data_IF_323540945367
#
_entry.id   IF_323540945367
#
_cell.length_a   1.000
_cell.length_b   1.000
_cell.length_c   1.000
_cell.angle_alpha   90.00
_cell.angle_beta   90.00
_cell.angle_gamma   90.00
#
_symmetry.space_group_name_H-M   'P 1'
#
loop_
_entity.id
_entity.type
_entity.pdbx_description
1 polymer ?
#
# COMPACT_ATOMS: atom_id res chain seq x y z
N UNK A 1 3.42 -8.26 -27.19
CA UNK A 1 4.82 -8.17 -28.09
C UNK A 1 6.01 -7.70 -27.48
N UNK A 2 7.34 -8.09 -28.07
CA UNK A 2 8.71 -7.90 -27.58
C UNK A 2 8.59 -6.10 -28.42
N UNK A 3 9.23 -4.74 -27.87
CA UNK A 3 9.60 -4.13 -28.41
C UNK A 3 11.43 -3.97 -27.94
N UNK A 4 12.57 -3.82 -29.23
CA UNK A 4 13.68 -3.89 -29.24
C UNK A 4 14.23 -2.60 -29.38
N UNK A 5 14.92 -1.90 -28.73
CA UNK A 5 16.16 -0.85 -28.58
C UNK A 5 17.66 -1.86 -28.67
N UNK A 6 18.23 -1.04 -29.90
CA UNK A 6 19.70 -1.97 -29.72
C UNK A 6 20.48 -1.28 -29.50
N UNK A 7 21.37 -1.26 -28.39
CA UNK A 7 22.58 -0.82 -27.61
C UNK A 7 23.49 -1.70 -27.58
N UNK A 8 24.72 -2.27 -27.67
CA UNK A 8 25.65 -3.32 -27.34
C UNK A 8 25.11 -4.80 -26.95
N UNK A 9 25.96 -5.70 -27.26
CA UNK A 9 25.88 -7.05 -26.81
C UNK A 9 25.56 -7.87 -25.27
N UNK A 10 24.63 -6.99 -24.47
CA UNK A 10 24.00 -7.15 -23.64
C UNK A 10 22.45 -6.78 -23.16
N UNK A 11 21.71 -8.87 -23.82
CA UNK A 11 20.22 -8.43 -23.67
C UNK A 11 19.37 -8.99 -22.40
N UNK A 12 19.21 -8.27 -21.25
CA UNK A 12 19.17 -8.51 -19.61
C UNK A 12 17.34 -8.86 -20.22
N UNK A 13 17.33 -10.26 -20.03
CA UNK A 13 16.25 -10.70 -20.37
C UNK A 13 15.74 -10.55 -18.73
N UNK A 14 14.92 -9.91 -18.67
CA UNK A 14 14.07 -10.20 -16.58
C UNK A 14 13.09 -11.24 -16.85
N UNK A 15 13.57 -11.83 -16.43
CA UNK A 15 11.38 -12.54 -16.08
C UNK A 15 10.78 -12.19 -15.16
N UNK A 16 9.89 -11.78 -15.52
CA UNK A 16 9.06 -10.78 -15.07
C UNK A 16 7.60 -11.67 -14.09
N UNK A 17 8.02 -12.95 -13.39
CA UNK A 17 7.13 -13.86 -12.97
C UNK A 17 6.94 -13.51 -11.53
N UNK A 18 6.07 -12.52 -11.15
CA UNK A 18 5.73 -12.06 -10.15
C UNK A 18 4.96 -12.69 -9.60
N UNK A 19 4.97 -13.73 -8.14
CA UNK A 19 4.94 -14.51 -7.54
C UNK A 19 3.86 -13.52 -6.21
N UNK A 20 2.49 -14.25 -5.95
CA UNK A 20 1.27 -13.74 -5.28
C UNK A 20 2.26 -13.03 -3.64
N UNK A 21 3.39 -13.51 -3.16
CA UNK A 21 3.83 -12.91 -2.30
C UNK A 21 4.80 -11.60 -2.76
N UNK A 22 5.41 -11.67 -3.31
CA UNK A 22 6.08 -10.67 -4.37
C UNK A 22 4.97 -9.37 -4.40
N UNK A 23 3.80 -9.35 -4.85
CA UNK A 23 2.27 -8.87 -5.35
C UNK A 23 1.84 -8.53 -4.18
N UNK A 24 1.84 -8.83 -2.77
CA UNK A 24 1.49 -8.71 -1.54
C UNK A 24 2.31 -7.97 -0.78
N UNK A 25 3.51 -8.18 -0.61
CA UNK A 25 4.67 -7.56 -0.43
C UNK A 25 4.57 -5.85 -1.25
N UNK A 26 4.93 -5.82 -2.47
CA UNK A 26 4.11 -4.89 -3.17
C UNK A 26 3.19 -3.51 -2.40
N UNK A 27 1.93 -4.50 -2.38
CA UNK A 27 0.73 -3.57 -1.78
C UNK A 27 1.02 -3.19 0.06
N UNK A 28 1.62 -4.03 0.74
CA UNK A 28 1.69 -3.55 1.90
C UNK A 28 2.74 -2.40 1.72
N UNK A 29 3.72 -2.18 1.33
CA UNK A 29 5.15 -1.47 1.02
C UNK A 29 4.37 -0.14 0.24
N UNK A 30 3.51 -0.30 -0.88
CA UNK A 30 2.57 1.15 -1.27
C UNK A 30 1.72 1.55 -0.53
N UNK A 31 0.96 1.01 0.71
CA UNK A 31 0.21 1.72 1.76
C UNK A 31 1.06 2.11 2.63
N UNK A 32 1.81 1.36 2.93
CA UNK A 32 2.84 2.08 4.06
C UNK A 32 3.15 3.61 3.23
N UNK A 33 3.29 3.65 1.94
CA UNK A 33 4.06 5.19 1.52
C UNK A 33 2.81 5.93 1.38
N UNK A 34 1.61 5.30 0.91
CA UNK A 34 0.57 6.33 1.19
C UNK A 34 -0.33 6.65 2.37
N UNK A 35 0.16 5.88 3.73
CA UNK A 35 -0.16 6.07 4.91
C UNK A 35 0.59 6.91 5.15
N UNK A 36 2.17 7.26 5.35
CA UNK A 36 2.84 7.96 5.11
C UNK A 36 2.60 9.66 4.78
N UNK A 37 2.65 9.71 3.84
CA UNK A 37 1.95 10.73 2.61
C UNK A 37 0.66 11.68 3.43
N UNK A 38 0.12 10.32 3.57
CA UNK A 38 -1.35 11.02 4.84
C UNK A 38 -0.90 11.89 5.79
N UNK A 39 -0.02 11.20 6.32
CA UNK A 39 0.51 11.97 7.94
C UNK A 39 0.70 13.21 7.51
N UNK A 40 1.82 13.27 6.82
CA UNK A 40 2.40 14.45 6.53
C UNK A 40 1.45 15.57 6.25
N UNK A 41 0.47 15.57 5.12
CA UNK A 41 -0.27 16.38 4.67
C UNK A 41 -1.68 16.53 5.84
N UNK A 42 -1.59 15.51 7.10
CA UNK A 42 -2.77 15.78 7.65
C UNK A 42 -1.55 16.92 9.35
N UNK A 43 -0.23 17.10 9.09
CA UNK A 43 0.15 17.56 9.90
C UNK A 43 0.94 16.66 10.96
N UNK A 44 1.07 15.33 11.15
CA UNK A 44 0.95 14.64 12.45
C UNK A 44 2.74 14.64 12.39
N UNK A 45 3.10 14.47 13.82
CA UNK A 45 4.65 14.59 13.81
C UNK A 45 4.82 12.74 13.93
N UNK A 46 6.57 12.51 13.64
CA UNK A 46 6.81 11.28 13.43
C UNK A 46 6.78 10.48 14.29
N UNK A 47 6.37 10.72 15.18
CA UNK A 47 6.34 9.98 16.92
C UNK A 47 4.85 9.67 16.97
N UNK A 48 3.70 10.19 16.37
CA UNK A 48 3.02 10.32 16.95
C UNK A 48 1.31 8.63 16.31
N UNK A 49 1.07 8.18 16.73
CA UNK A 49 0.68 7.02 16.90
C UNK A 49 -0.39 7.06 16.57
N UNK A 50 -1.21 5.82 15.26
CA UNK A 50 -2.31 6.43 14.38
C UNK A 50 -3.09 5.04 14.67
N UNK A 51 -4.73 4.92 14.75
CA UNK A 51 -5.54 4.21 14.23
C UNK A 51 -5.87 4.47 12.31
N UNK A 52 -5.88 3.13 11.55
CA UNK A 52 -6.11 3.41 10.05
C UNK A 52 -7.51 2.19 9.91
N UNK A 53 -8.31 2.68 9.16
CA UNK A 53 -9.40 2.43 8.63
C UNK A 53 -9.32 1.67 7.04
N UNK A 54 -9.30 0.76 6.62
CA UNK A 54 -8.59 0.96 5.12
C UNK A 54 -10.55 0.13 4.63
N UNK A 55 -11.13 1.21 3.80
CA UNK A 55 -12.17 0.44 3.47
C UNK A 55 -12.16 -1.21 1.84
N UNK A 56 -12.81 -2.32 2.33
CA UNK A 56 -12.30 -3.81 2.22
C UNK A 56 -11.74 -3.41 0.30
N UNK A 57 -10.95 -4.10 0.05
CA UNK A 57 -10.61 -4.50 -1.87
C UNK A 57 -10.37 -5.79 -1.97
N UNK A 58 -11.15 -6.49 -2.65
CA UNK A 58 -9.87 -8.08 -3.16
C UNK A 58 -8.66 -8.04 -3.55
N UNK A 59 -8.12 -6.79 -4.33
CA UNK A 59 -6.89 -6.33 -4.70
C UNK A 59 -5.74 -6.88 -3.22
N UNK A 60 -6.94 -6.22 -2.75
CA UNK A 60 -5.22 -5.55 -0.99
C UNK A 60 -6.04 -6.52 -0.03
N UNK A 61 -7.29 -7.12 0.57
CA UNK A 61 -7.56 -7.28 1.63
C UNK A 61 -7.05 -8.46 2.03
N UNK A 62 -5.84 -9.86 1.43
CA UNK A 62 -5.40 -10.58 1.80
C UNK A 62 -4.20 -10.15 1.83
N UNK A 63 -3.42 -9.24 1.58
CA UNK A 63 -2.11 -8.33 1.06
C UNK A 63 -2.02 -7.58 2.43
N UNK A 64 -3.32 -6.86 3.10
CA UNK A 64 -3.13 -5.72 4.40
C UNK A 64 -3.35 -7.35 5.47
N UNK A 65 -3.55 -8.22 5.21
CA UNK A 65 -3.88 -9.07 6.56
C UNK A 65 -2.57 -9.83 6.79
N UNK A 66 -1.68 -10.62 5.77
CA UNK A 66 -0.64 -11.29 5.66
C UNK A 66 0.46 -9.95 6.43
N UNK A 67 0.31 -8.69 5.86
CA UNK A 67 1.58 -8.06 6.09
C UNK A 67 1.11 -6.90 7.57
N UNK A 68 0.16 -7.44 7.73
CA UNK A 68 -1.02 -6.11 9.45
C UNK A 68 0.25 -5.74 10.06
N UNK A 69 1.14 -6.27 10.74
CA UNK A 69 2.03 -6.38 11.43
C UNK A 69 3.23 -5.34 10.98
N UNK A 70 3.23 -6.12 9.93
CA UNK A 70 4.69 -4.86 9.34
C UNK A 70 4.14 -3.38 8.78
N UNK A 71 3.20 -3.55 8.51
CA UNK A 71 2.45 -2.20 8.33
C UNK A 71 2.08 -1.05 9.39
N UNK A 72 1.64 -1.68 10.08
CA UNK A 72 1.41 -1.25 11.69
C UNK A 72 3.08 -0.74 12.12
N UNK A 73 3.56 -1.87 12.03
CA UNK A 73 5.28 -1.07 13.07
C UNK A 73 5.95 -0.11 12.07
N UNK A 74 5.93 -0.09 10.64
CA UNK A 74 6.30 0.63 9.62
C UNK A 74 5.54 2.39 9.80
N UNK A 75 4.56 2.49 10.07
CA UNK A 75 3.83 3.47 10.78
C UNK A 75 3.42 4.18 11.78
N UNK A 76 3.87 3.55 12.77
CA UNK A 76 3.19 4.02 14.17
C UNK A 76 1.66 3.24 14.50
N UNK A 77 1.18 2.27 13.89
CA UNK A 77 0.01 1.99 13.85
C UNK A 77 -0.12 1.33 14.65
N UNK A 78 -1.24 1.65 15.69
CA UNK A 78 -1.66 1.11 16.92
C UNK A 78 -2.46 -0.12 16.10
N UNK A 79 -3.63 -0.22 15.02
CA UNK A 79 -4.83 -1.01 14.69
C UNK A 79 -4.73 -0.38 13.11
N UNK A 80 -5.13 -1.69 12.20
CA UNK A 80 -5.36 -1.64 10.71
C UNK A 80 -6.61 -2.54 10.91
N UNK A 81 -7.70 -1.70 10.48
CA UNK A 81 -8.84 -2.37 10.19
C UNK A 81 -9.48 -2.65 8.61
N UNK A 82 -10.23 -3.49 8.31
CA UNK A 82 -10.97 -3.43 6.60
C UNK A 82 -12.50 -3.42 7.37
N UNK A 83 -13.14 -2.39 6.57
CA UNK A 83 -14.51 -2.06 6.70
C UNK A 83 -15.09 -1.80 5.35
N UNK A 84 -16.34 -1.77 5.17
CA UNK A 84 -16.83 -2.44 3.88
C UNK A 84 -17.51 -1.32 3.22
N UNK A 85 -17.10 0.30 4.36
CA UNK A 85 -17.68 1.64 4.00
C UNK A 85 -16.53 2.57 4.94
N UNK A 86 -16.04 3.36 4.26
CA UNK A 86 -14.96 4.64 5.07
C UNK A 86 -16.03 5.91 4.94
N UNK A 87 -16.62 6.38 5.46
CA UNK A 87 -17.48 7.77 5.40
C UNK A 87 -16.70 9.04 5.30
N UNK A 88 -15.26 9.03 6.11
CA UNK A 88 -14.10 10.00 5.70
C UNK A 88 -13.02 10.41 5.37
N UNK A 89 -13.24 9.01 4.51
CA UNK A 89 -11.51 8.76 4.37
C UNK A 89 -10.79 9.15 3.01
N UNK A 90 -9.77 9.22 3.11
CA UNK A 90 -9.00 10.17 2.10
C UNK A 90 -9.29 9.02 0.71
N UNK A 91 -9.19 8.62 -0.41
CA UNK A 91 -9.35 8.11 -1.72
C UNK A 91 -7.75 7.96 -1.98
N UNK A 92 -7.75 6.85 -2.02
CA UNK A 92 -5.95 5.83 -2.62
C UNK A 92 -6.63 5.15 -4.21
N UNK A 93 -5.85 6.12 -5.22
CA UNK A 93 -5.84 5.69 -6.66
C UNK A 93 -4.82 4.66 -6.87
N UNK A 94 -5.43 3.72 -6.87
CA UNK A 94 -3.93 2.33 -7.89
C UNK A 94 -4.27 2.35 -9.31
N UNK A 95 -3.79 1.65 -10.24
CA UNK A 95 -3.18 1.62 -11.67
C UNK A 95 -4.65 0.86 -12.31
N UNK A 96 -5.39 0.27 -11.19
CA UNK A 96 -6.55 -1.09 -11.66
C UNK A 96 -8.09 -0.22 -10.85
N UNK A 97 -7.61 0.15 -9.25
CA UNK A 97 -8.98 0.58 -8.57
C UNK A 97 -8.52 1.58 -7.76
N UNK A 98 -9.63 2.38 -7.07
CA UNK A 98 -9.50 2.92 -5.95
C UNK A 98 -10.13 2.44 -4.77
N UNK A 99 -9.53 3.02 -3.47
CA UNK A 99 -10.38 2.34 -1.88
C UNK A 99 -10.06 3.73 -1.44
N UNK A 100 -10.99 4.11 -0.18
CA UNK A 100 -10.63 4.85 0.67
C UNK A 100 -10.33 4.23 2.17
N UNK A 101 -9.31 5.03 2.61
CA UNK A 101 -8.49 4.89 3.75
C UNK A 101 -8.71 6.07 4.90
N UNK A 102 -9.24 5.94 6.23
CA UNK A 102 -9.09 6.69 7.27
C UNK A 102 -7.74 6.65 8.11
N UNK A 103 -7.13 7.75 8.42
CA UNK A 103 -5.94 7.95 9.04
C UNK A 103 -6.33 8.98 10.27
N UNK A 104 -6.46 8.38 11.25
CA UNK A 104 -6.69 9.20 12.57
C UNK A 104 -5.63 9.24 13.86
N UNK A 105 -5.18 10.39 14.18
CA UNK A 105 -4.06 10.06 15.50
C UNK A 105 -5.25 9.82 16.55
N UNK A 106 -4.05 8.78 17.54
CA UNK A 106 -4.76 8.00 18.41
C UNK A 106 -4.76 9.20 19.67
#
# INVERSE_FOLDING_TARGET
GWLVANEGKLTVALEVTITEALRHEGIARELINRIQNIRKSSGFEITDKIKIVLSKNPQTDDAVNEYHTYICNQVLGNSLVLADKVEKGVELEFDDFSLFIDVAKD
#
